data_IF_793637077299
#
_entry.id   IF_793637077299
#
_cell.length_a   1.000
_cell.length_b   1.000
_cell.length_c   1.000
_cell.angle_alpha   90.00
_cell.angle_beta   90.00
_cell.angle_gamma   90.00
#
_symmetry.space_group_name_H-M   'P 1'
#
loop_
_entity.id
_entity.type
_entity.pdbx_description
1 polymer ?
#
# COMPACT_ATOMS: atom_id res chain seq x y z
N UNK A 1 5.63 -30.01 27.67
CA UNK A 1 4.76 -30.73 27.36
C UNK A 1 4.01 -29.78 26.08
N UNK A 2 3.58 -30.96 25.46
CA UNK A 2 3.02 -30.25 23.93
C UNK A 2 1.42 -29.97 23.88
N UNK A 3 1.15 -29.58 22.95
CA UNK A 3 -0.22 -28.32 23.27
C UNK A 3 -1.52 -29.22 23.37
N UNK A 4 -0.81 -30.81 22.81
CA UNK A 4 -2.04 -31.62 22.56
C UNK A 4 -1.77 -32.23 23.91
N UNK A 5 -0.95 -32.28 24.83
CA UNK A 5 -0.55 -33.06 25.85
C UNK A 5 -2.21 -32.30 27.38
N UNK A 6 -1.32 -30.99 26.79
CA UNK A 6 -1.55 -29.50 27.53
C UNK A 6 -3.68 -29.75 26.99
N UNK A 7 -4.20 -29.90 26.44
CA UNK A 7 -5.88 -30.06 25.98
C UNK A 7 -6.37 -31.02 26.76
N UNK A 8 -5.92 -32.08 26.79
CA UNK A 8 -6.45 -33.64 26.93
C UNK A 8 -5.80 -33.60 28.50
N UNK A 9 -5.61 -32.63 29.30
CA UNK A 9 -5.52 -32.81 30.94
C UNK A 9 -7.12 -32.93 31.47
N UNK A 10 -7.19 -33.57 32.31
CA UNK A 10 -8.31 -33.76 33.34
C UNK A 10 -9.05 -32.69 33.90
N UNK A 11 -7.75 -31.72 33.87
CA UNK A 11 -7.23 -31.34 35.56
C UNK A 11 -7.58 -29.56 35.09
N UNK A 12 -7.61 -28.94 33.79
CA UNK A 12 -7.72 -27.92 33.58
C UNK A 12 -8.62 -26.88 33.85
N UNK A 13 -8.04 -25.90 34.42
CA UNK A 13 -8.25 -24.99 35.51
C UNK A 13 -8.90 -24.12 34.42
N UNK A 14 -9.98 -23.27 34.87
CA UNK A 14 -11.16 -22.44 33.95
C UNK A 14 -10.17 -21.27 33.22
N UNK A 15 -9.06 -20.84 33.63
CA UNK A 15 -8.28 -19.59 32.61
C UNK A 15 -7.25 -20.65 31.66
N UNK A 16 -7.09 -21.95 31.78
CA UNK A 16 -5.86 -22.24 30.99
C UNK A 16 -7.17 -22.92 29.84
N UNK A 17 -8.54 -23.37 30.49
CA UNK A 17 -9.44 -23.59 29.84
C UNK A 17 -10.05 -22.36 28.45
N UNK A 18 -10.37 -20.97 28.98
CA UNK A 18 -10.10 -19.32 28.25
C UNK A 18 -9.21 -19.87 27.79
N UNK A 19 -7.77 -19.86 28.06
CA UNK A 19 -6.68 -19.60 26.80
C UNK A 19 -6.82 -20.80 25.48
N UNK A 20 -7.38 -21.87 26.38
CA UNK A 20 -7.46 -23.09 24.69
C UNK A 20 -8.68 -22.14 23.82
N UNK A 21 -10.08 -22.11 24.68
CA UNK A 21 -10.99 -21.41 23.78
C UNK A 21 -10.56 -20.27 22.80
N UNK A 22 -9.41 -19.54 23.59
CA UNK A 22 -9.11 -17.45 22.52
C UNK A 22 -8.60 -18.51 22.11
N UNK A 23 -7.46 -19.64 21.47
CA UNK A 23 -6.01 -19.63 21.23
C UNK A 23 -7.22 -20.57 19.68
N UNK A 24 -8.19 -21.45 20.19
CA UNK A 24 -9.23 -22.23 19.32
C UNK A 24 -9.98 -21.53 18.10
N UNK A 25 -10.32 -20.34 18.90
CA UNK A 25 -11.90 -19.57 18.67
C UNK A 25 -11.41 -18.04 18.24
N UNK A 26 -10.15 -17.41 18.04
CA UNK A 26 -9.77 -16.61 16.98
C UNK A 26 -10.28 -16.72 15.91
N UNK A 27 -10.79 -16.08 15.24
CA UNK A 27 -11.18 -15.58 14.00
C UNK A 27 -10.14 -15.97 12.82
N UNK A 28 -8.97 -15.45 13.01
CA UNK A 28 -7.92 -15.99 12.10
C UNK A 28 -7.34 -17.71 11.84
N UNK A 29 -7.86 -18.30 12.89
CA UNK A 29 -7.67 -19.38 12.73
C UNK A 29 -9.07 -20.10 12.23
N UNK A 30 -10.13 -19.64 12.08
CA UNK A 30 -11.50 -20.84 11.91
C UNK A 30 -12.33 -20.62 10.88
N UNK A 31 -11.43 -19.95 9.51
CA UNK A 31 -11.96 -19.92 8.35
C UNK A 31 -11.73 -21.22 7.82
N UNK A 32 -10.89 -21.85 8.10
CA UNK A 32 -10.65 -23.52 7.68
C UNK A 32 -10.70 -24.41 8.62
N UNK A 33 -11.52 -24.33 9.63
CA UNK A 33 -11.76 -25.33 10.61
C UNK A 33 -13.53 -25.26 10.83
N UNK A 34 -14.52 -24.13 10.23
CA UNK A 34 -15.68 -24.04 10.49
C UNK A 34 -16.07 -25.08 9.14
N UNK A 35 -15.58 -25.01 8.79
CA UNK A 35 -15.97 -25.94 7.28
C UNK A 35 -15.44 -27.39 7.72
N UNK A 36 -16.06 -28.51 7.08
CA UNK A 36 -15.45 -29.63 7.54
C UNK A 36 -14.28 -30.03 6.81
N UNK A 37 -13.86 -30.64 7.16
CA UNK A 37 -12.01 -30.80 6.30
C UNK A 37 -12.33 -31.46 5.24
N UNK A 38 -13.60 -32.33 4.95
CA UNK A 38 -13.47 -32.85 3.69
C UNK A 38 -14.45 -32.09 2.94
N UNK A 39 -14.95 -30.98 3.19
CA UNK A 39 -15.54 -30.26 2.12
C UNK A 39 -15.30 -28.62 1.49
N UNK A 40 -13.25 -28.14 2.42
CA UNK A 40 -13.02 -27.42 2.37
C UNK A 40 -12.65 -26.95 1.14
N UNK A 41 -12.38 -28.43 -0.34
CA UNK A 41 -11.93 -27.98 -1.71
C UNK A 41 -13.07 -27.77 -2.18
N UNK A 42 -14.75 -27.71 -1.65
CA UNK A 42 -15.49 -26.95 -2.51
C UNK A 42 -15.90 -25.88 -2.61
N UNK A 43 -15.24 -25.23 -1.34
CA UNK A 43 -15.77 -23.65 -0.72
C UNK A 43 -14.75 -23.17 -2.17
N UNK A 44 -14.96 -22.23 -3.05
CA UNK A 44 -14.27 -21.52 -3.78
C UNK A 44 -14.00 -20.47 -2.36
N UNK A 45 -12.90 -20.18 -2.12
CA UNK A 45 -12.11 -18.85 -1.31
C UNK A 45 -12.38 -17.80 -3.13
N UNK A 46 -12.74 -17.07 -2.02
CA UNK A 46 -12.76 -15.50 -3.05
C UNK A 46 -11.48 -15.39 -3.69
N UNK A 47 -11.60 -14.92 -4.68
CA UNK A 47 -10.18 -14.56 -5.49
C UNK A 47 -9.36 -13.56 -5.28
N UNK A 48 -8.14 -13.53 -4.49
CA UNK A 48 -7.83 -12.65 -3.59
C UNK A 48 -7.64 -11.42 -4.95
N UNK A 49 -8.00 -10.29 -4.32
CA UNK A 49 -8.09 -8.74 -5.38
C UNK A 49 -6.50 -8.44 -5.06
N UNK A 50 -6.14 -7.17 -6.59
CA UNK A 50 -4.85 -7.16 -6.76
C UNK A 50 -4.57 -6.09 -5.88
N UNK A 51 -5.71 -5.04 -4.94
CA UNK A 51 -5.11 -4.42 -3.66
C UNK A 51 -4.75 -5.37 -2.72
N UNK A 52 -5.21 -6.54 -2.57
CA UNK A 52 -5.17 -7.58 -1.16
C UNK A 52 -3.88 -8.19 -1.65
N UNK A 53 -3.32 -8.74 -2.70
CA UNK A 53 -2.07 -9.16 -3.12
C UNK A 53 -0.98 -8.06 -2.45
N UNK A 54 -1.29 -7.14 -3.05
CA UNK A 54 0.17 -5.72 -2.25
C UNK A 54 -0.21 -5.65 -1.05
N UNK A 55 -1.09 -5.73 -0.52
CA UNK A 55 -1.38 -5.15 1.09
C UNK A 55 -0.32 -6.44 1.73
N UNK A 56 -0.87 -7.88 1.48
CA UNK A 56 0.05 -8.85 1.71
C UNK A 56 1.36 -8.77 1.19
N UNK A 57 1.80 -8.22 -0.02
CA UNK A 57 3.06 -8.19 0.04
C UNK A 57 3.75 -9.60 -1.19
N UNK A 58 2.46 -10.03 -1.43
CA UNK A 58 2.15 -11.58 -2.51
C UNK A 58 2.66 -11.20 -3.84
N UNK A 59 4.11 -11.23 -3.91
CA UNK A 59 4.96 -11.30 -5.08
C UNK A 59 4.28 -12.35 -6.29
N UNK A 60 4.19 -13.10 -5.96
CA UNK A 60 3.43 -14.58 -6.73
C UNK A 60 2.49 -14.04 -7.24
N UNK A 61 1.52 -13.50 -6.69
CA UNK A 61 0.05 -13.51 -7.04
C UNK A 61 -0.15 -12.04 -7.58
N UNK A 62 0.86 -11.10 -6.97
CA UNK A 62 0.64 -9.52 -8.37
C UNK A 62 1.59 -9.99 -9.50
N UNK A 63 2.46 -10.95 -9.83
CA UNK A 63 2.73 -11.28 -10.82
C UNK A 63 1.89 -12.19 -12.03
N UNK A 64 1.01 -12.73 -11.02
CA UNK A 64 -0.09 -13.20 -11.88
C UNK A 64 -1.23 -12.58 -12.02
N UNK A 65 -1.43 -11.38 -11.50
CA UNK A 65 -2.34 -10.48 -12.32
C UNK A 65 -1.95 -9.25 -12.96
N UNK A 66 -0.45 -8.87 -12.82
CA UNK A 66 0.24 -7.72 -13.64
C UNK A 66 0.65 -8.36 -14.51
N UNK A 67 0.09 -8.46 -15.66
CA UNK A 67 0.80 -8.91 -16.80
C UNK A 67 0.60 -8.02 -18.06
N UNK A 68 -0.04 -6.57 -18.04
CA UNK A 68 -0.20 -5.68 -18.70
C UNK A 68 0.08 -4.22 -18.30
N UNK A 69 0.43 -3.38 -18.80
CA UNK A 69 1.18 -1.54 -18.29
C UNK A 69 -0.12 -1.30 -17.79
N UNK A 70 -1.27 -1.20 -18.08
CA UNK A 70 -2.22 -0.94 -17.47
C UNK A 70 -3.04 -1.34 -15.71
N UNK A 71 -2.44 -2.95 -15.94
CA UNK A 71 -2.39 -3.82 -14.62
C UNK A 71 -1.40 -3.01 -13.51
N UNK A 72 -0.24 -2.56 -14.19
CA UNK A 72 0.61 -2.14 -13.72
C UNK A 72 0.55 -0.65 -13.12
N UNK A 73 -0.08 0.11 -13.82
CA UNK A 73 -0.53 1.47 -13.40
C UNK A 73 -1.34 1.51 -12.29
N UNK A 74 -2.10 0.42 -12.10
CA UNK A 74 -3.13 0.00 -11.08
C UNK A 74 -2.50 -0.31 -9.83
N UNK A 75 -1.73 -0.87 -10.18
CA UNK A 75 -0.59 -2.06 -9.05
C UNK A 75 0.32 -0.97 -8.24
N UNK A 76 0.85 0.15 -9.04
CA UNK A 76 1.23 1.33 -8.24
C UNK A 76 0.80 2.04 -7.86
N UNK A 77 -0.63 2.97 -8.02
CA UNK A 77 -1.43 3.31 -6.96
C UNK A 77 -1.88 2.83 -5.69
N UNK A 78 -1.99 1.38 -6.25
CA UNK A 78 -2.55 0.93 -4.96
C UNK A 78 -1.35 0.55 -3.84
N UNK A 79 -0.04 0.55 -4.44
CA UNK A 79 1.24 0.40 -3.50
C UNK A 79 1.70 2.11 -2.74
N UNK A 80 1.12 2.86 -3.76
CA UNK A 80 1.49 4.42 -3.35
C UNK A 80 0.63 4.85 -2.24
N UNK A 81 -0.72 4.23 -2.22
CA UNK A 81 -2.24 4.33 -1.19
C UNK A 81 -1.53 3.76 0.03
N UNK A 82 -1.25 2.45 0.01
CA UNK A 82 -0.71 1.62 1.05
C UNK A 82 0.36 1.59 1.45
N UNK A 83 0.93 2.60 1.08
CA UNK A 83 2.71 2.93 1.18
C UNK A 83 3.49 1.66 1.50
N UNK A 84 2.98 0.98 0.17
CA UNK A 84 3.91 -0.34 0.16
C UNK A 84 5.21 -0.10 -0.50
N UNK A 85 6.42 0.41 -0.33
CA UNK A 85 7.23 0.96 -0.87
C UNK A 85 8.60 -0.43 -1.88
N UNK A 86 8.08 -1.00 -1.16
CA UNK A 86 8.52 -2.45 -1.76
C UNK A 86 7.56 -2.55 -2.55
N UNK A 87 7.03 -2.83 -3.06
CA UNK A 87 6.19 -3.32 -3.96
C UNK A 87 6.08 -2.27 -5.08
N UNK A 88 6.46 -0.94 -4.38
CA UNK A 88 5.94 0.17 -5.82
C UNK A 88 7.76 0.25 -6.36
N UNK A 89 8.76 0.03 -5.58
CA UNK A 89 9.82 0.07 -6.63
C UNK A 89 10.51 -1.34 -6.85
N UNK A 90 9.39 -2.41 -6.65
CA UNK A 90 9.72 -3.28 -7.46
C UNK A 90 8.91 -3.41 -8.63
N UNK A 91 7.98 -2.70 -8.97
CA UNK A 91 6.64 -2.60 -9.95
C UNK A 91 7.57 -1.51 -11.10
N UNK A 92 7.91 -0.34 -10.17
CA UNK A 92 9.19 0.52 -11.27
C UNK A 92 10.06 -0.41 -11.82
N UNK A 93 10.61 -1.20 -11.05
CA UNK A 93 11.97 -2.04 -11.72
C UNK A 93 11.51 -2.83 -12.86
N UNK A 94 10.35 -3.04 -12.90
CA UNK A 94 9.77 -4.54 -13.81
C UNK A 94 9.43 -3.62 -15.25
N UNK A 95 8.38 -2.39 -14.75
CA UNK A 95 8.28 -1.50 -15.83
C UNK A 95 8.55 -0.32 -16.41
N UNK A 96 8.74 0.24 -17.63
CA UNK A 96 8.85 1.14 -17.78
C UNK A 96 8.15 2.05 -17.77
N UNK A 97 8.25 2.83 -16.50
CA UNK A 97 7.42 4.09 -16.32
C UNK A 97 7.66 5.46 -16.89
N UNK A 98 7.02 6.31 -17.60
CA UNK A 98 6.65 7.50 -18.01
C UNK A 98 5.97 8.25 -17.42
N UNK A 99 6.01 9.95 -17.59
CA UNK A 99 5.54 10.75 -16.79
C UNK A 99 3.94 10.59 -17.95
N UNK A 100 3.80 10.18 -18.57
CA UNK A 100 2.36 9.81 -19.42
C UNK A 100 1.86 8.75 -18.39
N UNK A 101 2.44 7.51 -18.06
CA UNK A 101 2.04 6.60 -17.46
C UNK A 101 1.32 6.66 -16.36
N UNK A 102 1.87 8.33 -15.82
CA UNK A 102 1.60 8.64 -13.89
C UNK A 102 -0.12 9.43 -14.87
N UNK A 103 -0.04 10.08 -15.47
CA UNK A 103 -1.02 11.26 -15.95
C UNK A 103 -2.25 9.71 -16.20
N UNK A 104 -1.89 8.87 -16.74
CA UNK A 104 -2.59 7.75 -17.19
C UNK A 104 -3.61 7.49 -16.25
N UNK A 105 -2.67 6.71 -14.94
CA UNK A 105 -2.53 6.30 -13.61
C UNK A 105 -3.73 7.40 -12.81
N UNK A 106 -3.58 8.86 -13.00
CA UNK A 106 -4.56 9.19 -12.29
C UNK A 106 -6.13 9.73 -13.27
N UNK A 107 -6.25 9.27 -14.13
CA UNK A 107 -7.16 9.36 -14.95
C UNK A 107 -8.00 7.87 -14.46
N UNK A 108 -7.53 6.92 -13.95
CA UNK A 108 -8.08 5.93 -14.03
C UNK A 108 -9.57 5.36 -13.07
N UNK A 109 -10.80 5.81 -13.17
CA UNK A 109 -11.36 5.66 -12.33
C UNK A 109 -12.03 4.40 -11.30
N UNK A 110 -11.64 3.32 -11.93
CA UNK A 110 -11.16 2.49 -10.85
C UNK A 110 -10.03 1.92 -9.63
N UNK A 111 -9.77 3.48 -9.96
CA UNK A 111 -8.29 3.42 -8.58
C UNK A 111 -8.85 4.58 -7.48
N UNK A 112 -9.15 3.72 -6.51
CA UNK A 112 -9.58 4.91 -5.09
C UNK A 112 -8.57 5.98 -5.06
N UNK A 113 -7.09 5.14 -4.94
CA UNK A 113 -6.17 6.79 -4.19
C UNK A 113 -6.27 7.42 -5.65
N UNK A 114 -5.89 7.39 -6.65
CA UNK A 114 -5.94 8.35 -7.72
C UNK A 114 -7.50 9.16 -8.03
N UNK A 115 -8.46 8.63 -7.71
CA UNK A 115 -9.50 9.73 -7.44
C UNK A 115 -9.61 10.47 -6.51
N UNK A 116 -9.12 10.38 -5.43
CA UNK A 116 -9.37 10.84 -3.79
C UNK A 116 -8.02 11.70 -3.84
N UNK A 117 -6.47 11.10 -4.67
CA UNK A 117 -5.38 11.97 -4.30
C UNK A 117 -4.67 12.30 -5.61
N UNK A 118 -3.68 13.16 -5.67
CA UNK A 118 -2.95 13.06 -6.82
C UNK A 118 -1.67 12.70 -6.70
N UNK A 119 -0.93 12.30 -7.52
CA UNK A 119 0.34 11.25 -7.17
C UNK A 119 1.28 11.61 -6.50
N UNK A 120 1.92 13.37 -6.58
CA UNK A 120 2.47 14.11 -5.81
C UNK A 120 2.27 14.22 -4.17
N UNK A 121 0.84 14.08 -3.95
CA UNK A 121 0.60 14.25 -2.82
C UNK A 121 0.10 12.57 -2.11
N UNK A 122 0.32 11.73 -2.88
CA UNK A 122 1.01 9.94 -2.21
C UNK A 122 2.27 10.07 -2.00
N UNK A 123 3.22 10.66 -2.51
CA UNK A 123 4.38 10.36 -2.90
C UNK A 123 5.09 11.02 -1.13
N UNK A 124 4.45 12.12 -1.03
CA UNK A 124 4.77 13.26 0.00
C UNK A 124 3.93 13.22 1.21
N UNK A 125 3.10 12.60 1.42
CA UNK A 125 1.59 12.24 2.66
C UNK A 125 2.52 11.81 4.16
N UNK A 126 2.23 12.13 5.10
CA UNK A 126 2.46 11.42 5.90
C UNK A 126 2.74 9.61 5.96
N UNK A 127 4.09 9.61 6.71
CA UNK A 127 4.30 8.49 6.34
C UNK A 127 4.47 7.60 4.68
N UNK A 128 4.79 8.57 3.78
CA UNK A 128 5.28 8.36 2.40
C UNK A 128 6.67 8.01 2.57
N UNK A 129 7.30 6.91 1.54
CA UNK A 129 8.91 6.56 1.70
C UNK A 129 9.37 7.35 0.77
N UNK A 130 10.64 7.97 1.01
CA UNK A 130 11.39 9.04 0.54
C UNK A 130 11.93 8.27 -0.66
N UNK A 131 12.27 7.18 -0.54
CA UNK A 131 12.89 6.24 -1.60
C UNK A 131 12.33 6.22 -3.17
N UNK A 132 10.67 6.06 -3.05
CA UNK A 132 9.78 5.95 -4.13
C UNK A 132 9.33 7.48 -4.27
N UNK A 133 9.65 8.97 -3.62
CA UNK A 133 9.44 10.13 -4.11
C UNK A 133 10.64 10.38 -4.81
N UNK A 134 12.07 10.18 -4.24
CA UNK A 134 13.22 9.92 -4.91
C UNK A 134 13.39 9.82 -6.40
N UNK A 135 12.67 8.21 -6.22
CA UNK A 135 12.42 7.61 -7.73
C UNK A 135 11.80 8.59 -8.53
N UNK A 136 10.65 8.90 -7.92
CA UNK A 136 9.38 9.88 -9.26
C UNK A 136 10.21 10.91 -9.68
N UNK A 137 10.88 11.66 -8.77
CA UNK A 137 11.80 12.97 -8.97
C UNK A 137 12.89 12.71 -10.22
N UNK A 138 13.39 11.99 -9.58
CA UNK A 138 14.94 11.45 -10.51
C UNK A 138 14.85 11.35 -11.92
N UNK A 139 13.76 10.75 -12.01
CA UNK A 139 13.48 10.02 -13.29
C UNK A 139 12.46 10.68 -13.58
N UNK A 140 11.74 12.14 -13.59
CA UNK A 140 10.90 13.04 -14.09
C UNK A 140 9.83 12.21 -14.32
N UNK A 141 9.34 11.86 -13.22
CA UNK A 141 7.77 10.89 -13.54
C UNK A 141 6.76 12.05 -12.81
N UNK A 142 7.15 13.26 -11.84
CA UNK A 142 6.06 13.74 -11.72
C UNK A 142 6.33 15.38 -11.60
N UNK A 143 6.12 16.19 -11.77
CA UNK A 143 6.77 17.38 -11.88
C UNK A 143 6.48 18.10 -9.97
N UNK A 144 7.94 18.49 -9.46
CA UNK A 144 8.45 18.76 -8.36
C UNK A 144 7.20 19.97 -7.54
N UNK A 145 6.93 20.50 -8.64
CA UNK A 145 6.28 21.80 -8.00
C UNK A 145 4.57 21.84 -8.39
N UNK A 146 4.26 20.61 -9.27
CA UNK A 146 2.71 20.50 -8.94
C UNK A 146 1.96 20.79 -8.11
N UNK A 147 1.31 21.70 -7.84
CA UNK A 147 0.21 22.00 -7.08
C UNK A 147 -0.89 20.94 -7.21
N UNK A 148 -1.10 20.04 -5.55
CA UNK A 148 -2.49 19.30 -5.66
C UNK A 148 -3.63 20.01 -5.83
N UNK A 149 -4.42 19.08 -6.85
CA UNK A 149 -6.06 19.20 -7.04
C UNK A 149 -6.56 18.84 -6.57
N UNK A 150 -6.36 17.38 -5.45
CA UNK A 150 -7.53 16.84 -4.88
C UNK A 150 -7.16 17.18 -3.55
N UNK A 151 -6.47 16.61 -2.48
CA UNK A 151 -6.49 16.87 -1.78
C UNK A 151 -5.41 17.94 -1.23
N UNK A 152 -5.64 18.36 -0.03
CA UNK A 152 -4.77 19.79 -0.18
C UNK A 152 -4.54 20.45 -1.51
N UNK A 153 -5.61 20.81 -1.85
CA UNK A 153 -5.49 21.71 -3.21
C UNK A 153 -4.62 22.31 -3.07
N UNK A 154 -3.80 23.42 -3.49
CA UNK A 154 -2.91 24.35 -4.10
C UNK A 154 -1.70 24.46 -3.14
N UNK A 155 -1.45 23.22 -2.32
CA UNK A 155 0.08 22.93 -1.61
C UNK A 155 0.41 21.92 -2.64
N UNK A 156 1.84 22.33 -1.97
CA UNK A 156 3.01 21.05 -3.03
C UNK A 156 3.18 20.08 -2.13
N UNK A 157 4.27 19.08 -2.81
CA UNK A 157 5.10 18.17 -1.96
C UNK A 157 6.19 18.60 -1.05
N UNK A 158 6.31 20.23 -0.86
CA UNK A 158 7.13 20.65 -0.22
C UNK A 158 5.94 21.17 1.19
N UNK A 159 4.96 21.45 0.53
CA UNK A 159 4.18 22.26 1.65
C UNK A 159 3.76 20.44 2.74
N UNK A 160 3.31 19.78 2.03
CA UNK A 160 2.85 18.42 2.84
C UNK A 160 4.33 18.30 3.37
N UNK A 161 5.32 17.71 3.15
CA UNK A 161 6.59 16.99 3.67
C UNK A 161 7.20 17.75 5.04
N UNK A 162 6.46 19.78 4.69
CA UNK A 162 6.93 20.30 6.17
C UNK A 162 5.86 19.90 7.04
N UNK A 163 4.42 19.99 6.85
CA UNK A 163 3.25 19.54 7.29
C UNK A 163 3.78 18.28 8.61
N UNK A 164 4.33 17.39 7.60
CA UNK A 164 4.71 15.66 8.27
C UNK A 164 6.05 15.80 9.36
N UNK A 165 6.52 17.27 9.16
CA UNK A 165 7.52 17.17 9.98
C UNK A 165 8.86 16.60 9.46
N UNK A 166 8.95 15.94 8.08
CA UNK A 166 10.10 15.04 7.54
C UNK A 166 11.33 15.47 7.31
N UNK A 167 12.06 15.87 8.09
CA UNK A 167 13.79 16.61 7.29
C UNK A 167 13.91 15.60 6.76
N UNK A 168 14.20 14.88 6.08
CA UNK A 168 14.90 14.12 5.10
C UNK A 168 14.24 14.35 4.01
N UNK A 169 13.20 14.73 3.58
CA UNK A 169 12.17 14.52 2.32
C UNK A 169 12.36 16.04 2.02
N UNK A 170 11.85 17.08 3.22
CA UNK A 170 11.92 18.28 3.33
C UNK A 170 13.37 18.65 2.66
N UNK A 171 14.34 17.72 2.86
CA UNK A 171 16.30 18.80 2.62
C UNK A 171 15.90 18.07 0.88
N UNK A 172 15.72 16.74 0.45
CA UNK A 172 15.66 16.81 -0.77
C UNK A 172 14.81 17.06 -1.73
N UNK A 173 13.41 17.56 -1.54
CA UNK A 173 12.59 18.39 -2.19
C UNK A 173 13.74 19.92 -2.33
N UNK A 174 13.96 20.54 -1.40
CA UNK A 174 14.93 22.24 -1.28
C UNK A 174 15.52 22.11 -2.31
N UNK A 175 16.78 20.90 -2.32
CA UNK A 175 17.49 20.62 -3.18
C UNK A 175 17.44 20.73 -4.23
N UNK A 176 16.18 20.19 -5.01
CA UNK A 176 15.89 19.71 -5.90
C UNK A 176 14.91 21.03 -6.58
N UNK A 177 14.95 22.01 -5.50
CA UNK A 177 13.78 23.64 -6.40
C UNK A 177 12.06 23.13 -6.02
N UNK A 178 12.46 22.20 -5.18
CA UNK A 178 10.93 22.54 -4.58
C UNK A 178 10.66 23.74 -4.14
N UNK A 179 9.35 24.23 -4.44
CA UNK A 179 8.75 25.75 -3.49
C UNK A 179 7.47 25.41 -3.10
N UNK A 180 7.37 26.43 -1.91
CA UNK A 180 5.90 26.17 -1.23
C UNK A 180 4.74 26.37 -2.42
N UNK A 181 3.46 26.01 -2.25
CA UNK A 181 2.17 26.53 -2.90
C UNK A 181 1.76 27.91 -3.29
N UNK A 182 1.90 28.33 -1.78
CA UNK A 182 1.96 29.83 -1.47
C UNK A 182 2.46 30.35 -2.46
N UNK A 183 4.09 30.33 -2.63
CA UNK A 183 4.44 31.16 -3.20
C UNK A 183 4.61 31.78 -5.03
N UNK A 184 3.41 30.93 -5.56
CA UNK A 184 3.17 30.65 -6.99
C UNK A 184 1.99 32.18 -7.10
N UNK A 185 1.56 32.94 -5.88
CA UNK A 185 0.11 33.54 -5.67
C UNK A 185 1.14 35.02 -5.98
N UNK A 186 2.12 35.32 -6.67
CA UNK A 186 2.62 36.46 -6.93
C UNK A 186 1.94 37.57 -8.38
#
# INVERSE_FOLDING_TARGET
QGFREFCYNKNIDPVSLDRIINFVFQLEYHIPRMLSTDNFKKIKLRDISLEDAIKASNYEEINNKVTDKKMAHQALAYSLGNKKADIALYLLSKFNFTKQDVAEMEKMNNNRYCNLYDVEYLLSKDGANYKVLEYFINNGLVDINKKFQKANSGDTMLDNAMKSKNPKMIDFLLKNGAILGKRFEI
#
